data_IF_912164044840
#
_entry.id   IF_912164044840
#
_cell.length_a   1.000
_cell.length_b   1.000
_cell.length_c   1.000
_cell.angle_alpha   90.00
_cell.angle_beta   90.00
_cell.angle_gamma   90.00
#
_symmetry.space_group_name_H-M   'P 1'
#
loop_
_entity.id
_entity.type
_entity.pdbx_description
1 polymer ?
#
# COMPACT_ATOMS: atom_id res chain seq x y z
N UNK A 1 3.18 -2.32 6.87
CA UNK A 1 2.30 -3.36 7.68
C UNK A 1 1.64 -4.43 6.86
N UNK A 2 1.64 -4.61 5.71
CA UNK A 2 0.89 -5.79 4.89
C UNK A 2 2.29 -6.62 5.03
N UNK A 3 4.03 -5.95 5.03
CA UNK A 3 5.00 -6.48 4.95
C UNK A 3 5.16 -7.64 6.05
N UNK A 4 5.03 -6.84 6.89
CA UNK A 4 5.25 -7.63 8.61
C UNK A 4 3.70 -8.58 8.74
N UNK A 5 2.40 -8.77 8.24
CA UNK A 5 1.61 -9.40 8.36
C UNK A 5 1.89 -10.46 7.26
N UNK A 6 2.46 -10.73 6.22
CA UNK A 6 3.22 -11.72 5.27
C UNK A 6 4.12 -12.33 6.40
N UNK A 7 5.36 -11.86 6.93
CA UNK A 7 5.80 -12.49 7.71
C UNK A 7 5.59 -13.06 8.81
N UNK A 8 4.66 -12.65 9.43
CA UNK A 8 3.51 -13.81 10.73
C UNK A 8 2.93 -14.83 10.21
N UNK A 9 2.55 -14.60 8.77
CA UNK A 9 1.67 -15.66 7.91
C UNK A 9 2.91 -16.40 7.15
N UNK A 10 4.11 -17.04 7.37
CA UNK A 10 4.91 -17.75 6.74
C UNK A 10 5.68 -17.34 5.09
N UNK A 11 5.02 -15.93 4.86
CA UNK A 11 5.75 -15.34 3.67
C UNK A 11 4.46 -15.66 2.81
N UNK A 12 3.42 -15.37 3.26
CA UNK A 12 1.94 -15.51 2.80
C UNK A 12 1.01 -14.75 2.17
N UNK A 13 0.26 -14.27 1.16
CA UNK A 13 0.05 -13.15 0.41
C UNK A 13 -1.07 -12.78 1.80
N UNK A 14 -1.15 -11.17 1.89
CA UNK A 14 -1.96 -11.01 3.80
C UNK A 14 -3.66 -11.41 2.92
N UNK A 15 -4.13 -10.97 1.63
CA UNK A 15 -5.35 -11.03 1.18
C UNK A 15 -5.65 -12.93 0.99
N UNK A 16 -4.49 -13.62 0.06
CA UNK A 16 -4.85 -14.88 0.03
C UNK A 16 -4.75 -15.95 1.19
N UNK A 17 -4.41 -15.77 2.16
CA UNK A 17 -3.99 -16.29 3.33
C UNK A 17 -5.16 -15.67 4.43
N UNK A 18 -5.94 -14.70 4.24
CA UNK A 18 -7.42 -14.32 5.04
C UNK A 18 -6.55 -13.41 6.20
N UNK A 19 -5.25 -12.84 6.22
CA UNK A 19 -5.33 -12.22 7.09
C UNK A 19 -5.90 -10.83 7.55
N UNK A 20 -5.79 -10.32 5.98
CA UNK A 20 -6.98 -9.33 5.86
C UNK A 20 -7.50 -9.20 5.07
N UNK A 21 -9.00 -8.54 4.94
CA UNK A 21 -10.02 -8.15 3.97
C UNK A 21 -9.82 -6.93 2.99
N UNK A 22 -10.47 -6.64 1.92
CA UNK A 22 -10.35 -5.83 1.09
C UNK A 22 -11.77 -5.30 0.41
N UNK A 23 -12.27 -4.00 0.63
CA UNK A 23 -13.57 -3.83 0.36
C UNK A 23 -13.37 -2.88 -1.02
N UNK A 24 -13.78 -2.62 -2.09
CA UNK A 24 -13.46 -1.50 -3.07
C UNK A 24 -15.14 -0.89 -3.74
N UNK A 25 -15.11 0.07 -3.32
CA UNK A 25 -16.49 0.70 -3.66
C UNK A 25 -16.71 0.66 -5.24
N UNK A 26 -16.24 0.77 -6.02
CA UNK A 26 -16.78 0.88 -7.97
C UNK A 26 -15.29 0.72 -8.36
N UNK A 27 -15.67 0.25 -10.08
CA UNK A 27 -14.65 -0.03 -10.76
C UNK A 27 -13.39 -0.20 -10.69
N UNK A 28 -12.80 -1.33 -10.69
CA UNK A 28 -11.35 -1.85 -10.46
C UNK A 28 -11.02 -2.76 -11.83
N UNK A 29 -9.75 -2.82 -11.98
CA UNK A 29 -9.06 -3.98 -12.93
C UNK A 29 -8.04 -4.95 -12.19
N UNK A 30 -7.77 -5.86 -12.63
CA UNK A 30 -6.55 -6.97 -11.89
C UNK A 30 -7.16 -7.65 -10.76
N UNK A 31 -6.27 -8.30 -9.98
CA UNK A 31 -6.56 -8.92 -9.41
C UNK A 31 -6.07 -8.29 -7.96
N UNK A 32 -6.89 -8.34 -6.91
CA UNK A 32 -6.34 -7.26 -5.43
C UNK A 32 -5.89 -7.64 -4.94
N UNK A 33 -5.30 -9.27 -5.30
CA UNK A 33 -4.25 -10.16 -4.09
C UNK A 33 -2.92 -9.22 -5.01
N UNK A 34 -2.80 -8.81 -6.09
CA UNK A 34 -1.64 -7.82 -6.49
C UNK A 34 -0.77 -6.97 -6.08
N UNK A 35 -1.85 -6.56 -5.68
CA UNK A 35 -1.62 -5.04 -4.65
C UNK A 35 -0.07 -5.53 -3.35
N UNK A 36 0.04 -6.85 -3.05
CA UNK A 36 0.32 -6.93 -2.11
C UNK A 36 1.88 -8.45 -2.43
N UNK A 37 1.73 -8.60 -3.81
CA UNK A 37 2.85 -9.05 -4.39
C UNK A 37 4.10 -8.59 -5.02
N UNK A 38 4.68 -7.96 -3.98
CA UNK A 38 6.36 -6.99 -4.16
C UNK A 38 7.14 -7.92 -4.95
N UNK A 39 7.24 -9.26 -4.62
CA UNK A 39 8.79 -9.67 -5.74
C UNK A 39 8.16 -10.18 -7.15
N UNK A 40 7.37 -9.84 -7.39
CA UNK A 40 6.46 -10.10 -8.95
C UNK A 40 6.75 -8.91 -10.04
N UNK A 41 7.13 -9.54 -10.99
CA UNK A 41 6.66 -8.07 -11.81
C UNK A 41 5.76 -8.41 -12.75
N UNK A 42 5.40 -7.61 -14.16
CA UNK A 42 4.85 -8.02 -14.95
C UNK A 42 2.81 -8.02 -14.34
N UNK A 43 2.36 -7.65 -13.21
CA UNK A 43 0.78 -7.42 -12.85
C UNK A 43 0.76 -5.97 -12.14
N UNK A 44 -0.20 -5.80 -12.18
CA UNK A 44 -1.19 -4.39 -11.75
C UNK A 44 -2.70 -4.66 -11.03
N UNK A 45 -2.85 -3.63 -10.57
CA UNK A 45 -4.28 -3.51 -10.00
C UNK A 45 -4.34 -1.79 -10.24
N UNK A 46 -5.72 -1.96 -10.87
CA UNK A 46 -6.30 -0.23 -11.26
C UNK A 46 -7.84 -0.25 -10.49
N UNK A 47 -7.42 1.01 -9.94
CA UNK A 47 -9.21 1.47 -9.68
C UNK A 47 -9.46 2.42 -10.36
N UNK A 48 -10.92 2.72 -10.51
CA UNK A 48 -11.14 3.92 -11.90
C UNK A 48 -11.32 4.97 -10.90
N UNK A 49 -10.78 6.19 -11.87
CA UNK A 49 -11.10 7.49 -10.98
C UNK A 49 -12.37 8.11 -11.07
N UNK A 50 -13.32 7.66 -9.90
CA UNK A 50 -14.31 8.04 -10.01
C UNK A 50 -14.39 8.91 -8.44
N UNK A 51 -14.82 10.07 -8.58
CA UNK A 51 -15.85 10.80 -7.25
C UNK A 51 -15.91 9.56 -6.01
N UNK A 52 -15.65 10.02 -4.80
CA UNK A 52 -15.84 8.81 -3.88
C UNK A 52 -14.80 7.48 -4.11
N UNK A 53 -14.87 7.43 -5.02
CA UNK A 53 -14.31 5.81 -5.28
C UNK A 53 -13.31 5.33 -4.30
N UNK A 54 -12.91 4.37 -3.23
CA UNK A 54 -11.96 3.92 -2.32
C UNK A 54 -11.90 2.28 -3.13
N UNK A 55 -10.35 2.06 -2.23
CA UNK A 55 -10.07 0.80 -1.64
C UNK A 55 -9.60 1.15 -0.12
N UNK A 56 -10.49 -0.01 0.60
CA UNK A 56 -10.67 -0.30 2.18
C UNK A 56 -9.81 -1.08 2.35
N UNK A 57 -9.53 -1.78 3.69
CA UNK A 57 -8.30 -2.54 4.17
C UNK A 57 -8.95 -2.53 5.58
N UNK A 58 -9.44 -4.17 5.50
CA UNK A 58 -9.73 -5.14 6.85
C UNK A 58 -8.94 -4.99 7.49
N UNK A 59 -8.04 -4.60 8.90
CA UNK A 59 -7.04 -5.71 9.52
C UNK A 59 -7.69 -6.72 10.80
N UNK A 60 -9.17 -6.74 10.65
CA UNK A 60 -9.93 -7.80 11.19
C UNK A 60 -9.67 -7.72 12.69
N UNK A 61 -9.08 -8.61 13.59
CA UNK A 61 -8.94 -8.52 15.02
C UNK A 61 -7.79 -7.33 15.15
N UNK A 62 -7.24 -6.90 14.23
CA UNK A 62 -6.05 -6.10 14.37
C UNK A 62 -6.46 -4.65 14.43
N UNK A 63 -5.51 -3.62 15.03
CA UNK A 63 -5.81 -1.78 14.55
C UNK A 63 -4.29 -1.33 14.26
N UNK A 64 -4.52 -0.24 13.33
CA UNK A 64 -3.46 0.30 12.80
C UNK A 64 -3.38 1.80 13.55
N UNK A 65 -2.45 2.34 14.12
CA UNK A 65 -1.98 3.27 13.58
C UNK A 65 -1.01 3.90 12.98
N UNK A 66 -1.17 5.25 11.87
CA UNK A 66 -0.85 5.12 10.89
C UNK A 66 0.18 6.27 11.13
N UNK A 67 1.13 6.20 10.05
CA UNK A 67 2.36 6.97 10.53
C UNK A 67 3.05 7.46 8.94
N UNK A 68 2.53 6.77 7.46
CA UNK A 68 3.28 7.06 6.57
C UNK A 68 2.67 5.60 5.74
N UNK A 69 2.67 6.40 4.33
CA UNK A 69 2.09 4.90 3.63
C UNK A 69 2.75 5.28 1.96
N UNK A 70 2.98 4.10 1.16
CA UNK A 70 3.96 4.17 0.22
C UNK A 70 2.65 3.45 -0.78
N UNK A 71 2.69 4.17 -2.24
CA UNK A 71 2.39 3.49 -3.46
C UNK A 71 3.07 4.02 -3.86
N UNK A 72 3.22 2.72 -5.41
CA UNK A 72 4.61 2.32 -6.42
C UNK A 72 3.24 2.88 -7.76
N UNK A 73 3.48 3.70 -8.75
CA UNK A 73 2.75 3.94 -10.06
C UNK A 73 2.76 2.64 -10.95
N UNK A 74 1.82 2.14 -11.36
CA UNK A 74 1.89 1.25 -12.32
C UNK A 74 2.26 1.49 -13.60
N UNK A 75 2.88 1.07 -14.34
CA UNK A 75 3.28 1.21 -16.24
C UNK A 75 1.59 1.31 -16.58
N UNK A 76 1.85 1.76 -18.12
CA UNK A 76 0.93 2.13 -18.79
C UNK A 76 1.32 2.52 -20.08
N UNK A 77 1.35 1.67 -21.19
CA UNK A 77 1.62 1.72 -22.40
C UNK A 77 1.29 2.98 -23.02
N UNK A 78 0.48 4.22 -22.30
CA UNK A 78 0.31 5.49 -22.79
C UNK A 78 0.87 6.26 -21.61
N UNK A 79 1.75 6.19 -20.66
CA UNK A 79 1.89 6.85 -19.90
C UNK A 79 0.97 6.50 -18.59
N UNK A 80 1.88 6.29 -17.10
CA UNK A 80 1.09 6.21 -15.74
C UNK A 80 -0.24 7.62 -15.56
N UNK A 81 -1.02 7.01 -15.44
CA UNK A 81 -2.03 7.83 -14.93
C UNK A 81 -1.26 8.76 -13.58
N UNK A 82 -0.36 8.58 -12.83
CA UNK A 82 0.26 9.12 -11.82
C UNK A 82 1.00 10.56 -11.89
N UNK A 83 0.54 10.79 -13.89
CA UNK A 83 1.60 11.96 -14.58
C UNK A 83 0.11 13.13 -14.46
N UNK A 84 -1.23 12.87 -14.25
CA UNK A 84 -2.31 13.76 -13.25
C UNK A 84 -2.08 14.41 -11.96
N UNK A 85 -2.92 15.08 -11.35
CA UNK A 85 -2.80 15.68 -10.49
C UNK A 85 -4.01 14.57 -9.68
N UNK A 86 -3.47 13.82 -8.71
CA UNK A 86 -4.85 12.94 -7.93
C UNK A 86 -5.02 13.79 -6.74
N UNK A 87 -6.43 13.56 -6.47
CA UNK A 87 -6.86 14.01 -4.96
C UNK A 87 -7.40 12.95 -4.26
N UNK A 88 -6.86 12.83 -3.42
CA UNK A 88 -7.52 11.61 -2.76
C UNK A 88 -6.71 12.09 -1.02
N UNK A 89 -7.51 10.55 -0.17
CA UNK A 89 -7.65 10.83 1.17
C UNK A 89 -6.95 9.52 1.57
N UNK A 90 -6.19 9.41 2.85
CA UNK A 90 -6.16 8.29 3.38
C UNK A 90 -7.12 8.54 4.72
N UNK A 91 -8.18 7.54 5.30
CA UNK A 91 -8.97 6.99 6.00
C UNK A 91 -9.16 6.44 7.42
N UNK A 92 -9.19 6.47 8.30
CA UNK A 92 -9.37 5.53 9.44
C UNK A 92 -10.99 5.38 10.08
N UNK A 93 -11.86 4.57 10.43
CA UNK A 93 -12.88 3.53 10.98
C UNK A 93 -12.73 2.40 11.59
N UNK A 94 -13.46 2.23 12.37
CA UNK A 94 -13.55 0.84 13.79
C UNK A 94 -14.90 0.18 12.75
N UNK A 95 -16.02 0.78 12.63
CA UNK A 95 -16.96 0.47 12.11
C UNK A 95 -17.41 0.69 10.80
N UNK A 96 -16.53 0.87 9.54
CA UNK A 96 -16.51 0.92 8.44
C UNK A 96 -17.91 1.55 7.83
N UNK A 97 -18.37 2.66 8.82
CA UNK A 97 -19.67 3.13 8.54
C UNK A 97 -18.94 5.20 8.76
N UNK A 98 -18.51 5.47 9.90
CA UNK A 98 -18.11 6.52 10.02
C UNK A 98 -16.38 6.64 9.88
N UNK A 99 -16.22 7.91 9.28
CA UNK A 99 -14.92 7.37 8.84
C UNK A 99 -13.83 8.56 9.06
N UNK A 100 -12.57 8.92 9.65
CA UNK A 100 -12.01 9.92 10.46
C UNK A 100 -10.96 10.06 9.15
N UNK A 101 -10.73 11.12 8.94
CA UNK A 101 -9.51 12.08 8.43
C UNK A 101 -8.21 11.44 8.88
N UNK A 102 -7.64 10.94 7.83
CA UNK A 102 -5.94 10.77 8.62
C UNK A 102 -4.92 11.36 8.01
N UNK A 103 -5.07 11.32 6.35
CA UNK A 103 -4.40 12.48 5.57
C UNK A 103 -4.90 12.91 4.16
N UNK A 104 -4.92 14.65 4.01
CA UNK A 104 -5.42 15.03 2.46
C UNK A 104 -4.74 15.78 1.80
N UNK A 105 -4.69 14.83 0.52
CA UNK A 105 -3.97 15.25 -0.96
C UNK A 105 -4.55 15.37 -1.56
N UNK A 106 -4.82 17.12 -1.86
CA UNK A 106 -6.02 17.68 -3.08
C UNK A 106 -4.57 18.07 -4.10
N UNK A 107 -5.28 17.38 -5.50
CA UNK A 107 -3.97 17.85 -6.43
C UNK A 107 -2.91 17.60 -6.43
N UNK A 108 -2.50 16.20 -5.73
CA UNK A 108 -1.25 15.46 -5.39
C UNK A 108 -0.99 14.95 -6.58
N UNK A 109 0.70 15.57 -6.89
CA UNK A 109 1.64 14.90 -7.85
C UNK A 109 2.98 14.31 -7.74
N UNK A 110 2.66 14.29 -6.54
CA UNK A 110 4.45 13.81 -6.32
C UNK A 110 4.96 12.68 -6.54
N UNK A 111 4.36 11.57 -7.37
CA UNK A 111 4.76 10.06 -8.03
C UNK A 111 4.62 10.42 -9.40
N UNK A 112 4.03 11.38 -10.07
CA UNK A 112 4.55 12.14 -11.21
C UNK A 112 4.93 11.34 -12.39
N UNK A 113 5.33 10.39 -12.32
CA UNK A 113 5.60 9.02 -13.48
C UNK A 113 5.41 7.69 -13.36
N UNK A 114 5.65 6.94 -14.19
CA UNK A 114 5.90 5.65 -14.34
C UNK A 114 7.04 4.53 -13.56
N UNK A 115 6.14 3.66 -12.48
CA UNK A 115 7.28 2.87 -11.70
C UNK A 115 8.15 3.17 -10.89
N UNK A 116 7.29 4.38 -10.38
CA UNK A 116 8.04 5.75 -9.18
C UNK A 116 7.13 5.10 -7.76
N UNK A 117 8.31 5.04 -6.73
CA UNK A 117 7.46 4.72 -5.50
C UNK A 117 7.87 5.70 -4.80
N UNK A 118 6.39 5.97 -4.50
CA UNK A 118 6.71 7.53 -3.21
C UNK A 118 5.98 6.88 -1.77
N UNK A 119 6.91 7.36 -0.73
CA UNK A 119 6.43 7.64 0.66
C UNK A 119 5.89 8.75 1.20
N UNK A 120 4.59 8.91 1.48
CA UNK A 120 4.16 10.33 2.21
C UNK A 120 4.10 9.90 3.99
N UNK A 121 4.76 10.82 4.32
CA UNK A 121 4.38 11.10 5.88
C UNK A 121 3.31 11.99 6.37
N UNK A 122 2.57 11.02 7.45
CA UNK A 122 1.22 11.43 7.98
C UNK A 122 1.40 11.55 9.11
N UNK A 123 0.41 12.44 10.33
CA UNK A 123 0.32 12.51 11.37
C UNK A 123 -0.13 10.75 12.20
N UNK A 124 0.79 11.07 13.16
CA UNK A 124 -0.09 9.41 13.86
C UNK A 124 -1.32 9.84 14.03
N UNK A 125 -1.69 8.26 13.22
CA UNK A 125 -3.49 8.12 13.62
C UNK A 125 -3.63 7.47 14.83
N UNK A 126 -5.09 7.84 14.84
CA UNK A 126 -5.95 6.66 16.33
C UNK A 126 -5.72 5.59 15.95
N UNK A 127 -5.83 4.29 16.56
CA UNK A 127 -6.14 3.44 16.11
C UNK A 127 -7.61 2.44 15.69
N UNK A 128 -7.14 2.34 14.02
CA UNK A 128 -8.12 1.73 13.02
C UNK A 128 -8.24 0.53 12.68
N UNK A 129 -9.45 -0.32 12.88
CA UNK A 129 -9.64 -1.51 12.20
C UNK A 129 -9.14 -1.27 10.78
N UNK A 130 -10.18 -0.15 9.99
CA UNK A 130 -10.38 -0.22 8.60
C UNK A 130 -9.18 0.94 8.01
N UNK A 131 -8.74 1.03 7.24
CA UNK A 131 -7.81 1.87 6.45
C UNK A 131 -8.41 2.23 5.31
N UNK A 132 -8.51 3.44 4.85
CA UNK A 132 -9.15 3.16 3.40
C UNK A 132 -8.20 4.45 2.29
N UNK A 133 -8.20 4.31 1.19
CA UNK A 133 -7.39 5.54 0.42
C UNK A 133 -8.85 5.25 -0.57
N UNK A 134 -8.85 6.84 -0.61
CA UNK A 134 -10.69 6.97 -1.06
C UNK A 134 -10.21 8.25 -2.33
N UNK A 135 -10.52 8.21 -3.60
CA UNK A 135 -10.18 9.54 -4.28
C UNK A 135 -11.51 10.18 -4.11
N UNK A 136 -11.15 11.52 -4.23
CA UNK A 136 -11.82 12.87 -3.70
C UNK A 136 -12.77 13.46 -4.99
N UNK A 137 -12.24 12.90 -5.73
CA UNK A 137 -12.73 14.48 -7.12
C UNK A 137 -12.12 13.88 -8.07
N UNK A 138 -12.99 13.79 -9.41
CA UNK A 138 -12.24 13.16 -11.00
C UNK A 138 -11.13 14.66 -11.45
N UNK A 139 -9.98 14.54 -11.76
CA UNK A 139 -9.00 15.20 -12.61
C UNK A 139 -9.35 15.17 -13.87
N UNK A 140 -8.73 13.48 -14.28
CA UNK A 140 -8.69 13.51 -15.58
C UNK A 140 -10.07 12.50 -16.47
N UNK A 141 -9.84 11.52 -15.48
CA UNK A 141 -10.58 10.29 -15.91
C UNK A 141 -9.61 9.16 -16.04
N UNK A 142 -9.88 7.97 -15.27
CA UNK A 142 -9.19 7.02 -16.01
C UNK A 142 -8.79 6.05 -14.75
N UNK A 143 -7.51 5.32 -14.98
CA UNK A 143 -7.37 4.22 -14.06
C UNK A 143 -6.21 4.93 -13.14
N UNK A 144 -6.07 4.52 -11.81
CA UNK A 144 -5.12 4.53 -10.83
C UNK A 144 -4.07 3.15 -11.11
N UNK A 145 -3.70 2.85 -11.69
CA UNK A 145 -2.59 1.91 -11.73
C UNK A 145 -1.51 1.97 -10.78
N UNK A 146 -1.41 0.74 -10.15
CA UNK A 146 -0.46 0.41 -9.11
C UNK A 146 -0.46 -1.14 -8.70
N UNK A 147 0.85 -1.78 -8.57
CA UNK A 147 1.13 -2.66 -7.86
C UNK A 147 1.91 -3.08 -6.89
N UNK A 148 1.49 -1.91 -5.79
CA UNK A 148 2.65 -1.96 -4.55
C UNK A 148 1.31 -0.76 -3.83
N UNK A 149 1.25 -1.40 -2.69
CA UNK A 149 0.51 -0.47 -1.54
C UNK A 149 1.02 -1.01 -0.34
N UNK A 150 1.53 0.15 0.61
CA UNK A 150 1.59 -0.50 1.62
C UNK A 150 1.82 0.73 3.20
N UNK A 151 1.88 0.76 4.13
CA UNK A 151 1.31 1.41 5.38
C UNK A 151 2.22 1.18 6.61
N UNK A 152 2.97 1.92 7.10
CA UNK A 152 4.19 1.89 8.07
C UNK A 152 3.36 3.07 9.28
N UNK A 153 3.72 1.96 10.61
CA UNK A 153 3.27 2.95 11.44
C UNK A 153 3.08 1.11 13.17
N UNK A 154 2.23 2.18 13.81
CA UNK A 154 2.19 0.16 15.04
C UNK A 154 0.86 -0.64 14.55
N UNK A 155 0.93 -1.50 14.76
CA UNK A 155 -0.22 -2.82 15.05
C UNK A 155 -0.89 -3.25 15.84
N UNK A 156 -1.98 -3.39 16.62
CA UNK A 156 -2.39 -3.41 18.58
C UNK A 156 -2.67 -4.76 17.77
N UNK A 157 -2.40 -6.00 18.31
CA UNK A 157 -3.32 -7.21 17.89
C UNK A 157 -3.57 -7.85 19.12
N UNK A 158 -4.54 -8.19 18.99
CA UNK A 158 -6.06 -8.92 20.21
C UNK A 158 -5.57 -10.18 21.14
N UNK A 159 -4.32 -10.08 20.31
CA UNK A 159 -4.19 -12.00 20.97
C UNK A 159 -3.05 -12.06 22.47
N UNK A 160 -2.56 -10.95 21.95
CA UNK A 160 -1.85 -10.07 23.90
C UNK A 160 -2.00 -8.66 24.08
N UNK A 161 -1.59 -8.19 24.62
CA UNK A 161 -2.14 -6.59 25.23
C UNK A 161 -0.55 -5.88 24.94
N UNK A 162 0.03 -6.21 24.18
CA UNK A 162 1.11 -5.90 23.24
C UNK A 162 0.89 -5.08 22.24
N UNK A 163 1.49 -3.57 22.08
CA UNK A 163 1.33 -3.16 20.80
C UNK A 163 2.91 -3.50 20.35
N UNK A 164 2.76 -3.82 18.84
CA UNK A 164 3.84 -4.18 18.00
C UNK A 164 4.15 -2.83 17.68
N UNK A 165 5.58 -2.31 17.59
CA UNK A 165 5.61 -1.23 16.48
C UNK A 165 6.94 -1.91 15.39
N UNK A 166 5.71 -1.80 14.77
CA UNK A 166 6.87 -1.93 12.80
C UNK A 166 6.95 -0.89 11.98
N UNK A 167 8.37 -0.21 12.28
CA UNK A 167 8.96 0.32 11.60
C UNK A 167 9.89 0.16 10.18
N UNK A 168 9.23 -0.35 8.99
CA UNK A 168 9.97 -0.86 8.11
C UNK A 168 10.03 0.29 7.09
N UNK A 169 11.98 0.85 7.50
CA UNK A 169 12.37 1.73 6.68
C UNK A 169 13.10 0.28 5.76
N UNK A 170 12.86 -0.13 4.90
CA UNK A 170 13.80 -0.88 3.90
C UNK A 170 12.91 -0.63 2.62
N UNK A 171 13.42 0.39 1.83
CA UNK A 171 12.95 0.44 0.34
C UNK A 171 13.94 1.48 0.15
N UNK A 172 15.11 1.19 -0.45
CA UNK A 172 16.09 1.50 -0.81
C UNK A 172 17.51 0.95 -0.70
N UNK A 173 17.22 -0.54 -1.00
CA UNK A 173 18.17 -1.51 -1.37
C UNK A 173 18.23 -2.67 -1.92
N UNK A 174 16.98 -2.45 -3.14
CA UNK A 174 16.89 -3.73 -4.21
C UNK A 174 16.93 -3.24 -5.69
N UNK A 175 18.19 -2.47 -5.69
CA UNK A 175 18.55 -2.66 -7.64
C UNK A 175 20.10 -3.21 -6.80
N UNK A 176 19.76 -4.43 -6.62
CA UNK A 176 21.35 -5.09 -6.11
C UNK A 176 21.40 -5.85 -7.50
N UNK A 177 22.99 -5.53 -8.09
CA UNK A 177 23.75 -5.74 -9.06
C UNK A 177 24.10 -7.07 -8.67
N UNK A 178 23.40 -8.18 -9.84
CA UNK A 178 24.46 -9.26 -9.73
C UNK A 178 25.82 -9.75 -9.85
N UNK A 179 26.61 -9.88 -9.08
CA UNK A 179 27.65 -10.33 -9.56
C UNK A 179 27.89 -11.58 -8.96
N UNK A 180 28.26 -12.52 -9.53
CA UNK A 180 28.35 -14.16 -8.61
C UNK A 180 29.56 -13.92 -8.18
N UNK A 181 30.03 -14.62 -6.39
CA UNK A 181 31.01 -14.73 -6.08
C UNK A 181 31.31 -15.84 -6.64
N UNK A 182 32.79 -15.95 -7.13
CA UNK A 182 34.09 -16.68 -7.79
C UNK A 182 34.73 -17.18 -6.58
N UNK A 183 34.65 -18.86 -6.39
CA UNK A 183 35.47 -19.17 -5.39
C UNK A 183 36.93 -18.84 -5.59
N UNK A 184 38.04 -18.48 -3.90
CA UNK A 184 39.19 -19.16 -4.13
C UNK A 184 39.60 -19.66 -2.80
N UNK A 185 39.76 -20.38 -2.30
CA UNK A 185 40.32 -20.96 -1.24
C UNK A 185 41.62 -21.14 -1.86
N UNK A 186 42.94 -21.49 -0.83
CA UNK A 186 44.54 -21.12 -1.04
C UNK A 186 44.95 -20.01 -1.09
N UNK A 187 46.08 -19.89 -0.42
CA UNK A 187 47.18 -20.63 0.43
C UNK A 187 47.34 -19.75 1.50
N UNK A 188 47.72 -20.56 3.17
CA UNK A 188 48.54 -19.86 3.94
C UNK A 188 49.57 -19.12 3.97
#
# INVERSE_FOLDING_TARGET
MFTYIREQNNGQNPLTCKAIDVYISNGYSGRTSNLFEYSKTGHGWGLSEVTNNFISFDFKENKISLEAYTIKSGYASGGSYWNHPVDFAIEGSNDNIEWSMIDDKPNNMDIGADDKVYTWKCNKSPLYRYIRFRLRSISYGGYLFTDHFEFFGSINTMNNDNIKYHISCNFMYYIIFHIPLIDLFFLS
#
